data_IF_706226998314
#
_entry.id   IF_706226998314
#
_cell.length_a   1.000
_cell.length_b   1.000
_cell.length_c   1.000
_cell.angle_alpha   90.00
_cell.angle_beta   90.00
_cell.angle_gamma   90.00
#
_symmetry.space_group_name_H-M   'P 1'
#
loop_
_entity.id
_entity.type
_entity.pdbx_description
1 polymer ?
#
# COMPACT_ATOMS: atom_id res chain seq x y z
N UNK A 1 -14.60 30.48 1.40
CA UNK A 1 -13.44 29.11 1.10
C UNK A 1 -13.58 27.93 1.05
N UNK A 2 -14.11 27.55 0.05
CA UNK A 2 -14.87 25.92 -0.03
C UNK A 2 -14.33 24.93 1.05
N UNK A 3 -14.51 24.30 2.35
CA UNK A 3 -14.44 23.27 3.08
C UNK A 3 -14.37 22.19 2.15
N UNK A 4 -14.78 22.01 1.20
CA UNK A 4 -14.69 20.51 0.68
C UNK A 4 -13.94 20.46 -0.35
N UNK A 5 -13.01 21.63 -1.23
CA UNK A 5 -11.98 21.54 -1.33
C UNK A 5 -10.56 21.36 -0.84
N UNK A 6 -10.53 21.91 0.49
CA UNK A 6 -9.85 21.77 1.23
C UNK A 6 -9.79 20.13 2.00
N UNK A 7 -11.07 19.83 2.39
CA UNK A 7 -10.86 18.36 2.72
C UNK A 7 -10.82 17.12 1.54
N UNK A 8 -11.26 17.36 0.17
CA UNK A 8 -10.58 17.00 -0.36
C UNK A 8 -8.98 16.99 -0.80
N UNK A 9 -8.65 17.68 -0.54
CA UNK A 9 -6.87 17.97 -1.29
C UNK A 9 -6.29 17.56 -0.36
N UNK A 10 -6.81 17.44 1.16
CA UNK A 10 -5.86 16.71 2.35
C UNK A 10 -5.86 15.82 2.17
N UNK A 11 -7.29 14.84 1.91
CA UNK A 11 -7.90 13.50 1.60
C UNK A 11 -6.88 12.76 0.73
N UNK A 12 -6.57 13.74 -0.65
CA UNK A 12 -6.17 12.85 -1.10
C UNK A 12 -4.07 12.96 -1.22
N UNK A 13 -4.20 13.47 -0.81
CA UNK A 13 -2.32 13.98 0.00
C UNK A 13 -2.15 12.76 0.94
N UNK A 14 -3.61 12.68 1.81
CA UNK A 14 -3.05 11.45 3.00
C UNK A 14 -2.70 10.24 2.09
N UNK A 15 -4.17 10.07 1.05
CA UNK A 15 -3.81 8.88 0.61
C UNK A 15 -2.60 8.59 -0.50
N UNK A 16 -2.00 9.16 -1.38
CA UNK A 16 -1.21 9.45 -2.04
C UNK A 16 0.18 8.59 -0.68
N UNK A 17 0.16 9.55 0.01
CA UNK A 17 1.48 9.42 1.66
C UNK A 17 1.21 8.06 2.23
N UNK A 18 -0.23 7.50 2.12
CA UNK A 18 -0.41 5.88 2.50
C UNK A 18 0.06 4.50 2.08
N UNK A 19 -0.55 5.23 0.74
CA UNK A 19 0.04 4.20 -0.85
C UNK A 19 1.73 3.98 -0.61
N UNK A 20 2.29 5.21 -0.92
CA UNK A 20 3.59 5.55 -1.05
C UNK A 20 4.26 4.75 0.32
N UNK A 21 3.71 5.00 1.27
CA UNK A 21 4.27 4.04 2.82
C UNK A 21 4.45 3.14 2.56
N UNK A 22 2.99 2.04 2.25
CA UNK A 22 2.46 1.05 2.08
C UNK A 22 3.68 0.45 1.40
N UNK A 23 3.71 0.67 -0.21
CA UNK A 23 4.49 -0.04 -1.22
C UNK A 23 6.06 0.05 -0.60
N UNK A 24 6.37 1.26 -0.07
CA UNK A 24 7.97 1.62 0.58
C UNK A 24 8.53 0.28 1.68
N UNK A 25 6.82 0.53 2.77
CA UNK A 25 7.08 -0.88 3.81
C UNK A 25 7.29 -2.18 3.82
N UNK A 26 6.34 -2.94 2.64
CA UNK A 26 6.86 -4.12 1.99
C UNK A 26 7.99 -4.24 1.19
N UNK A 27 8.48 -3.16 0.59
CA UNK A 27 9.67 -3.10 -0.35
C UNK A 27 10.75 -3.97 1.16
N UNK A 28 10.83 -2.55 1.96
CA UNK A 28 11.40 -2.63 3.23
C UNK A 28 11.74 -3.98 3.71
N UNK A 29 10.86 -4.45 3.85
CA UNK A 29 10.26 -6.31 4.40
C UNK A 29 10.97 -7.31 3.81
N UNK A 30 10.82 -6.83 2.81
CA UNK A 30 11.65 -7.74 1.34
C UNK A 30 12.76 -8.31 1.42
N UNK A 31 13.75 -6.44 1.75
CA UNK A 31 14.85 -6.16 2.24
C UNK A 31 15.20 -6.93 3.29
N UNK A 32 14.43 -6.73 4.21
CA UNK A 32 15.27 -7.18 5.45
C UNK A 32 15.34 -8.53 5.63
N UNK A 33 14.09 -9.30 5.15
CA UNK A 33 14.15 -10.75 4.86
C UNK A 33 15.62 -11.48 4.23
N UNK A 34 15.56 -10.71 3.28
CA UNK A 34 16.79 -11.05 2.21
C UNK A 34 18.38 -10.42 2.66
N UNK A 35 18.21 -9.26 3.72
CA UNK A 35 19.46 -9.31 4.61
C UNK A 35 19.90 -10.72 5.47
N UNK A 36 19.12 -11.70 5.30
CA UNK A 36 19.13 -13.08 6.45
C UNK A 36 20.26 -13.72 5.71
N UNK A 37 19.97 -14.03 4.57
CA UNK A 37 21.06 -14.03 3.53
C UNK A 37 22.65 -13.63 3.17
N UNK A 38 22.79 -12.42 3.54
CA UNK A 38 23.78 -12.22 4.04
C UNK A 38 24.88 -12.56 4.90
N UNK A 39 26.28 -12.24 4.21
CA UNK A 39 27.37 -12.45 5.41
C UNK A 39 27.12 -12.37 7.33
N UNK A 40 27.43 -12.94 8.35
CA UNK A 40 27.39 -12.30 9.42
C UNK A 40 27.58 -10.93 9.40
N UNK A 41 28.79 -10.44 8.79
CA UNK A 41 29.30 -9.04 8.86
C UNK A 41 28.20 -7.67 8.21
N UNK A 42 27.52 -8.39 7.31
CA UNK A 42 26.60 -7.29 6.76
C UNK A 42 25.28 -7.54 7.35
N UNK A 43 25.12 -8.78 7.86
CA UNK A 43 23.62 -8.95 8.76
C UNK A 43 23.22 -8.30 9.73
N UNK A 44 24.76 -8.47 10.55
CA UNK A 44 24.78 -7.68 11.82
C UNK A 44 24.50 -5.61 11.66
N UNK A 45 24.78 -5.23 10.39
CA UNK A 45 24.70 -4.02 10.34
C UNK A 45 23.39 -3.83 9.47
N UNK A 46 22.55 -4.13 8.69
CA UNK A 46 21.41 -4.34 7.87
C UNK A 46 19.96 -4.59 8.65
N UNK A 47 20.11 -5.27 9.45
CA UNK A 47 19.10 -5.77 10.18
C UNK A 47 18.69 -4.57 11.15
N UNK A 48 19.30 -4.32 12.03
CA UNK A 48 19.08 -2.89 12.86
C UNK A 48 19.04 -2.06 11.92
N UNK A 49 19.46 -1.77 11.16
CA UNK A 49 19.24 -0.50 10.00
C UNK A 49 17.74 -0.73 9.26
N UNK A 50 17.43 -1.97 8.89
CA UNK A 50 15.99 -1.89 8.56
C UNK A 50 14.66 -1.81 9.38
N UNK A 51 15.35 -2.62 10.81
CA UNK A 51 14.12 -2.34 12.02
C UNK A 51 13.60 -1.17 11.86
N UNK A 52 15.02 -0.07 12.38
CA UNK A 52 15.09 0.97 12.40
C UNK A 52 13.76 2.28 11.04
N UNK A 53 14.32 1.85 10.15
CA UNK A 53 13.45 2.30 8.88
C UNK A 53 12.55 1.98 8.77
N UNK A 54 11.81 0.88 8.59
CA UNK A 54 10.56 0.11 9.23
C UNK A 54 9.51 1.29 10.41
N UNK A 55 10.15 1.12 11.22
CA UNK A 55 9.37 1.95 12.41
C UNK A 55 9.12 3.18 12.26
N UNK A 56 10.40 4.08 11.80
CA UNK A 56 10.13 5.24 11.79
C UNK A 56 9.24 5.80 10.40
N UNK A 57 9.63 4.76 9.03
CA UNK A 57 8.16 4.66 8.24
C UNK A 57 6.65 4.56 8.62
N UNK A 58 6.77 3.53 8.85
CA UNK A 58 5.21 3.20 9.58
C UNK A 58 4.54 4.27 10.78
N UNK A 59 5.85 4.48 11.68
CA UNK A 59 4.99 5.91 12.83
C UNK A 59 4.80 7.22 11.89
N UNK A 60 5.84 7.91 11.18
CA UNK A 60 5.81 9.27 10.70
C UNK A 60 4.86 9.24 9.43
N UNK A 61 4.95 8.14 8.76
CA UNK A 61 4.19 8.63 7.29
C UNK A 61 2.71 7.37 7.30
N UNK A 62 2.68 6.35 7.51
CA UNK A 62 1.96 5.31 7.08
C UNK A 62 0.54 5.62 8.37
N UNK A 63 0.91 5.27 9.64
CA UNK A 63 -0.10 5.76 10.71
C UNK A 63 -0.56 6.94 10.73
N UNK A 64 -0.05 8.26 10.34
CA UNK A 64 -0.88 9.60 9.83
C UNK A 64 -1.32 9.40 8.64
N UNK A 65 -0.44 9.08 7.57
CA UNK A 65 -1.33 9.09 6.46
C UNK A 65 -2.85 8.35 6.66
N UNK A 66 -2.69 7.08 6.89
CA UNK A 66 -4.01 6.18 7.29
C UNK A 66 -4.84 7.10 8.08
N UNK A 67 -4.54 7.49 9.36
CA UNK A 67 -5.59 8.48 9.93
C UNK A 67 -6.36 9.54 9.13
N UNK A 68 -5.18 10.71 8.32
CA UNK A 68 -5.78 11.04 7.57
C UNK A 68 -6.66 11.42 6.80
N UNK A 69 -6.26 10.15 6.05
CA UNK A 69 -7.20 9.43 5.11
C UNK A 69 -8.64 8.76 5.63
N UNK A 70 -8.90 8.56 6.49
CA UNK A 70 -10.00 8.10 6.96
C UNK A 70 -10.74 9.51 7.71
N UNK A 71 -10.22 10.17 8.35
CA UNK A 71 -10.76 11.55 8.99
C UNK A 71 -11.46 12.31 7.69
N UNK A 72 -10.51 12.93 6.69
CA UNK A 72 -10.87 13.57 5.75
C UNK A 72 -11.95 12.82 4.78
N UNK A 73 -11.80 11.52 4.35
CA UNK A 73 -12.50 10.36 3.66
C UNK A 73 -14.22 10.55 4.42
N UNK A 74 -14.04 10.36 5.81
CA UNK A 74 -15.63 10.40 6.59
C UNK A 74 -16.11 11.84 6.18
N UNK A 75 -15.33 13.15 6.52
CA UNK A 75 -15.85 14.42 6.63
C UNK A 75 -16.21 14.15 4.96
N UNK A 76 -15.58 14.18 3.57
CA UNK A 76 -16.05 14.41 2.08
C UNK A 76 -17.61 13.63 2.14
N UNK A 77 -17.88 12.10 2.54
CA UNK A 77 -18.57 11.68 2.82
C UNK A 77 -19.33 12.41 3.54
N UNK A 78 -19.87 12.50 4.19
CA UNK A 78 -20.34 13.44 5.23
C UNK A 78 -21.01 14.43 4.08
N UNK A 79 -20.24 15.43 3.74
CA UNK A 79 -20.50 16.96 2.61
C UNK A 79 -21.32 16.17 1.38
N UNK A 80 -21.50 15.13 0.88
CA UNK A 80 -21.78 14.58 -0.45
C UNK A 80 -22.46 13.35 -0.21
N UNK A 81 -23.31 13.41 0.94
CA UNK A 81 -24.35 12.52 1.39
C UNK A 81 -23.78 11.26 0.64
N UNK A 82 -22.35 10.42 0.70
CA UNK A 82 -22.59 9.33 -0.60
C UNK A 82 -22.31 8.42 0.25
N UNK A 83 -23.40 8.17 1.41
CA UNK A 83 -23.88 6.69 2.31
C UNK A 83 -25.27 6.24 1.50
N UNK A 84 -25.85 7.34 0.39
CA UNK A 84 -27.02 6.78 0.01
C UNK A 84 -26.22 6.17 -1.33
N UNK A 85 -25.29 6.48 -1.46
CA UNK A 85 -25.05 6.17 -3.29
C UNK A 85 -24.35 4.66 -3.02
N UNK A 86 -24.60 3.26 -3.66
CA UNK A 86 -24.27 2.35 -3.88
C UNK A 86 -22.44 1.77 -4.30
N UNK A 87 -21.98 2.72 -4.92
CA UNK A 87 -20.49 2.75 -4.94
C UNK A 87 -19.47 3.04 -3.41
N UNK A 88 -19.95 3.69 -2.88
CA UNK A 88 -19.57 4.33 -1.43
C UNK A 88 -19.47 3.09 -0.37
N UNK A 89 -20.45 2.34 -0.89
CA UNK A 89 -20.78 0.82 0.24
C UNK A 89 -19.36 -0.03 -0.03
N UNK A 90 -19.37 0.03 -1.77
CA UNK A 90 -18.59 -0.95 -1.85
C UNK A 90 -16.94 -0.42 -1.89
N UNK A 91 -16.52 0.86 -2.22
CA UNK A 91 -15.04 1.80 -1.25
C UNK A 91 -15.02 1.55 -0.39
N UNK A 92 -16.42 1.44 0.30
CA UNK A 92 -16.27 1.34 2.28
C UNK A 92 -15.54 -0.58 2.61
N UNK A 93 -16.21 -1.33 1.46
CA UNK A 93 -15.87 -2.59 2.04
C UNK A 93 -13.82 -2.78 1.66
N UNK A 94 -13.96 -1.70 0.31
CA UNK A 94 -12.34 -1.76 -0.10
C UNK A 94 -11.61 -1.07 0.81
N UNK A 95 -11.99 -0.69 1.99
CA UNK A 95 -11.20 0.13 2.61
C UNK A 95 -11.52 -0.50 4.15
N UNK A 96 -12.14 -1.75 4.29
CA UNK A 96 -12.16 -2.56 5.34
C UNK A 96 -10.66 -3.49 5.01
N UNK A 97 -10.72 -3.99 3.78
CA UNK A 97 -9.82 -4.79 3.20
C UNK A 97 -8.27 -4.25 3.09
N UNK A 98 -8.19 -2.76 3.01
CA UNK A 98 -6.97 -2.02 3.64
C UNK A 98 -6.45 -1.81 4.97
N UNK A 99 -7.53 -1.47 5.54
CA UNK A 99 -7.41 -2.31 7.52
C UNK A 99 -6.69 -2.92 7.65
N UNK A 100 -7.22 -4.17 7.25
CA UNK A 100 -6.76 -5.49 6.90
C UNK A 100 -5.38 -5.69 6.47
N UNK A 101 -5.38 -5.65 5.64
CA UNK A 101 -4.09 -5.37 4.94
C UNK A 101 -2.62 -4.17 5.69
N UNK A 102 -3.18 -3.03 6.45
CA UNK A 102 -2.27 -2.05 7.04
C UNK A 102 -2.35 -3.13 8.39
N UNK A 103 -3.14 -3.89 9.15
CA UNK A 103 -2.92 -4.41 9.85
C UNK A 103 -2.12 -6.01 9.82
N UNK A 104 -2.06 -6.64 8.95
CA UNK A 104 -1.14 -7.37 8.25
C UNK A 104 0.27 -6.91 8.44
N UNK A 105 0.37 -5.83 7.51
CA UNK A 105 2.12 -5.13 7.54
C UNK A 105 2.34 -4.53 8.65
N UNK A 106 1.72 -3.98 9.93
CA UNK A 106 2.19 -3.87 10.96
C UNK A 106 2.22 -5.01 11.85
N UNK A 107 1.53 -6.32 11.66
CA UNK A 107 2.17 -7.37 12.34
C UNK A 107 3.60 -7.69 12.11
N UNK A 108 3.58 -7.85 10.14
CA UNK A 108 4.96 -8.53 9.66
C UNK A 108 6.04 -7.20 10.27
N UNK A 109 6.01 -6.00 10.17
CA UNK A 109 7.16 -5.36 11.09
C UNK A 109 7.19 -5.59 12.25
N UNK A 110 6.59 -6.17 13.34
CA UNK A 110 6.69 -6.47 14.73
C UNK A 110 7.31 -7.17 14.91
N UNK A 111 6.81 -8.92 13.77
CA UNK A 111 7.87 -9.78 13.63
C UNK A 111 8.59 -9.72 13.27
N UNK A 112 9.34 -8.68 12.34
CA UNK A 112 10.45 -8.77 11.46
C UNK A 112 11.40 -8.57 12.62
N UNK A 113 11.18 -6.99 13.42
CA UNK A 113 12.04 -6.58 14.29
C UNK A 113 12.17 -7.22 16.08
N UNK A 114 11.64 -8.49 16.02
CA UNK A 114 11.97 -9.59 16.86
C UNK A 114 12.38 -11.11 16.57
N UNK A 115 12.72 -10.56 14.80
CA UNK A 115 13.54 -11.47 14.58
C UNK A 115 12.90 -13.13 14.06
N UNK A 116 11.90 -12.82 14.42
CA UNK A 116 10.90 -14.27 13.60
C UNK A 116 10.49 -13.33 12.40
N UNK A 117 11.25 -14.33 11.50
CA UNK A 117 11.11 -14.35 9.86
C UNK A 117 10.06 -15.45 9.49
N UNK A 118 8.94 -15.25 9.27
CA UNK A 118 7.50 -16.10 8.62
C UNK A 118 7.05 -16.30 6.89
N UNK A 119 8.13 -15.34 6.86
CA UNK A 119 7.71 -14.21 5.37
C UNK A 119 8.87 -14.78 4.50
N UNK A 120 8.46 -15.53 3.02
CA UNK A 120 9.63 -15.50 2.25
C UNK A 120 9.86 -14.33 1.49
N UNK A 121 10.54 -13.71 0.61
CA UNK A 121 10.98 -12.65 -0.41
C UNK A 121 9.93 -12.83 -1.22
N UNK A 122 10.09 -13.97 -1.79
CA UNK A 122 8.72 -14.22 -3.09
C UNK A 122 7.44 -13.73 -2.74
N UNK A 123 6.96 -14.30 -1.14
CA UNK A 123 5.41 -13.90 -0.54
C UNK A 123 4.86 -12.94 -0.45
N UNK A 124 6.31 -11.86 0.32
CA UNK A 124 6.23 -10.53 0.25
C UNK A 124 6.08 -9.27 -0.90
N UNK A 125 6.29 -10.08 -2.17
CA UNK A 125 6.52 -9.80 -3.33
C UNK A 125 5.34 -9.61 -3.91
N UNK A 126 4.83 -10.69 -4.11
CA UNK A 126 3.18 -11.03 -4.02
C UNK A 126 2.36 -10.36 -3.17
N UNK A 127 2.38 -10.14 -1.84
CA UNK A 127 1.25 -9.62 -1.21
C UNK A 127 1.86 -8.02 -1.68
N UNK A 128 3.18 -6.94 -1.60
CA UNK A 128 2.66 -6.21 -2.35
C UNK A 128 2.03 -5.71 -3.56
N UNK A 129 1.59 -7.11 -4.36
CA UNK A 129 0.68 -6.89 -5.53
C UNK A 129 -0.47 -6.62 -4.94
N UNK A 130 -1.05 -7.02 -3.95
CA UNK A 130 -1.98 -6.83 -3.24
C UNK A 130 -2.35 -5.54 -2.64
N UNK A 131 -1.41 -4.81 -2.57
CA UNK A 131 -1.94 -3.18 -2.20
C UNK A 131 -1.98 -2.31 -3.42
N UNK A 132 -1.19 -2.97 -4.49
CA UNK A 132 -1.50 -2.33 -5.79
C UNK A 132 -3.26 -2.56 -6.05
N UNK A 133 -3.78 -3.97 -5.88
CA UNK A 133 -4.91 -4.17 -6.52
C UNK A 133 -5.95 -2.88 -5.64
N UNK A 134 -5.86 -3.07 -4.49
CA UNK A 134 -5.85 -2.41 -3.76
C UNK A 134 -6.20 -1.06 -3.84
N UNK A 135 -5.14 -0.27 -4.58
CA UNK A 135 -5.22 0.57 -4.80
C UNK A 135 -6.03 0.90 -5.90
N UNK A 136 -5.85 0.72 -6.40
CA UNK A 136 -6.68 0.99 -8.24
C UNK A 136 -7.89 0.87 -7.69
N UNK A 137 -8.65 -0.67 -7.51
CA UNK A 137 -9.79 -0.48 -7.30
C UNK A 137 -10.70 0.39 -6.41
N UNK A 138 -9.81 1.24 -5.22
CA UNK A 138 -10.07 1.95 -4.59
C UNK A 138 -10.24 2.84 -5.13
N UNK A 139 -9.58 3.48 -5.61
CA UNK A 139 -9.30 5.02 -6.41
C UNK A 139 -10.45 4.65 -7.64
N UNK A 140 -10.56 4.00 -8.61
CA UNK A 140 -11.66 4.00 -9.88
C UNK A 140 -12.67 3.90 -9.30
N UNK A 141 -13.14 2.97 -8.19
CA UNK A 141 -14.58 3.26 -7.71
C UNK A 141 -14.81 4.39 -7.15
N UNK A 142 -13.50 5.04 -6.36
CA UNK A 142 -14.17 6.77 -6.07
C UNK A 142 -14.28 7.52 -7.62
N UNK A 143 -13.71 7.26 -8.33
CA UNK A 143 -13.37 8.26 -9.66
C UNK A 143 -14.76 8.25 -10.35
N UNK A 144 -15.18 7.00 -10.59
CA UNK A 144 -16.15 6.52 -11.43
C UNK A 144 -17.29 6.26 -10.45
N UNK A 145 -17.62 6.08 -9.88
CA UNK A 145 -18.72 6.35 -8.68
C UNK A 145 -19.44 5.20 -9.28
N UNK A 146 -19.10 4.31 -9.94
CA UNK A 146 -19.60 2.52 -10.05
C UNK A 146 -19.07 1.85 -8.99
N UNK A 147 -20.65 0.86 -9.13
CA UNK A 147 -19.56 -0.46 -7.97
C UNK A 147 -19.02 -1.77 -8.56
N UNK A 148 -18.63 -1.27 -9.70
CA UNK A 148 -17.65 -2.73 -10.54
C UNK A 148 -15.92 -2.52 -9.94
N UNK A 149 -16.22 -2.11 -8.61
CA UNK A 149 -14.66 -1.86 -7.99
C UNK A 149 -13.74 -3.16 -8.37
N UNK A 150 -13.82 -4.27 -8.47
CA UNK A 150 -13.20 -5.61 -8.83
C UNK A 150 -12.14 -5.59 -9.70
N UNK A 151 -13.20 -5.23 -10.85
CA UNK A 151 -12.91 -6.02 -12.13
C UNK A 151 -11.67 -4.50 -12.94
N UNK A 152 -12.03 -3.53 -12.29
CA UNK A 152 -11.02 -2.31 -13.04
C UNK A 152 -9.55 -2.47 -12.19
N UNK A 153 -9.52 -3.24 -10.87
CA UNK A 153 -8.23 -3.65 -10.03
C UNK A 153 -7.66 -4.66 -10.57
N UNK A 154 -8.58 -5.39 -11.32
CA UNK A 154 -7.91 -7.07 -11.90
C UNK A 154 -7.51 -6.56 -13.33
N UNK A 155 -7.56 -5.36 -14.14
CA UNK A 155 -7.54 -4.94 -15.34
C UNK A 155 -6.21 -4.62 -15.03
N UNK A 156 -5.93 -3.60 -13.86
CA UNK A 156 -5.18 -2.53 -13.69
C UNK A 156 -3.44 -3.54 -13.66
N UNK A 157 -4.14 -4.41 -12.27
CA UNK A 157 -2.59 -5.42 -12.43
C UNK A 157 -2.48 -5.94 -13.50
N UNK A 158 -3.26 -7.01 -14.20
CA UNK A 158 -3.26 -7.25 -15.46
C UNK A 158 -2.19 -6.39 -16.61
N UNK A 159 -2.83 -4.93 -16.66
CA UNK A 159 -1.53 -4.09 -17.73
C UNK A 159 -1.00 -3.88 -16.89
N UNK A 160 -0.37 -3.49 -15.66
CA UNK A 160 0.56 -3.20 -14.63
C UNK A 160 1.94 -4.47 -14.99
N UNK A 161 1.47 -5.68 -14.61
CA UNK A 161 2.08 -7.06 -15.30
C UNK A 161 2.69 -6.96 -16.90
N UNK A 162 1.95 -7.04 -17.73
CA UNK A 162 2.07 -6.75 -19.09
C UNK A 162 3.30 -5.37 -18.80
N UNK A 163 3.03 -4.80 -18.37
CA UNK A 163 4.17 -3.09 -19.01
C UNK A 163 5.29 -4.16 -17.96
N UNK A 164 5.47 -4.35 -16.69
CA UNK A 164 6.64 -4.95 -16.44
C UNK A 164 7.05 -5.95 -16.48
N UNK A 165 6.77 -6.89 -17.18
CA UNK A 165 7.27 -7.91 -18.27
C UNK A 165 7.62 -7.33 -19.43
N UNK A 166 6.96 -6.41 -20.26
CA UNK A 166 7.27 -5.94 -21.16
C UNK A 166 9.17 -5.19 -20.74
N UNK A 167 8.96 -4.14 -19.99
CA UNK A 167 10.22 -3.69 -19.34
C UNK A 167 11.39 -5.35 -19.12
N UNK A 168 10.77 -5.73 -17.99
CA UNK A 168 11.63 -7.32 -18.26
C UNK A 168 12.23 -7.71 -19.31
N UNK A 169 11.51 -7.56 -20.21
CA UNK A 169 11.77 -8.46 -21.91
C UNK A 169 13.10 -7.48 -22.20
N UNK A 170 12.71 -6.41 -22.12
CA UNK A 170 13.69 -5.24 -22.83
C UNK A 170 14.85 -5.13 -22.26
N UNK A 171 14.71 -5.02 -20.51
CA UNK A 171 16.19 -5.05 -20.03
C UNK A 171 17.13 -6.36 -20.05
N UNK A 172 16.62 -7.31 -20.42
CA UNK A 172 17.41 -8.40 -20.66
C UNK A 172 17.37 -8.84 -22.05
N UNK A 173 16.97 -8.17 -22.83
CA UNK A 173 17.29 -7.77 -24.57
C UNK A 173 18.48 -7.28 -24.74
N UNK A 174 18.80 -6.26 -23.58
CA UNK A 174 19.75 -5.17 -24.01
C UNK A 174 21.25 -5.86 -23.14
N UNK A 175 21.27 -6.73 -22.43
CA UNK A 175 22.17 -7.32 -22.39
C UNK A 175 23.08 -8.32 -22.70
N UNK A 176 22.61 -9.09 -23.72
CA UNK A 176 22.93 -9.71 -24.72
C UNK A 176 23.42 -8.98 -25.88
#
# INVERSE_FOLDING_TARGET
MDAYAWAKALHLVSVISLFAGLFYSVRLFIYHVEALEKPEHERAVLIPQYTLMERRLWLAIVNPALIGTTVFGLWLMWQIHAWTQPWFHVKLALLFLLFGYHGICSRIRKQLARGVFKWSSKSLRLWNEAATVLMFSIVFTAVFKRPVGAGYGLIAVAVLGLIGGAVFVLTRRNKN
#
